data_IF_377978271028
#
_entry.id   IF_377978271028
#
_cell.length_a   1.000
_cell.length_b   1.000
_cell.length_c   1.000
_cell.angle_alpha   90.00
_cell.angle_beta   90.00
_cell.angle_gamma   90.00
#
_symmetry.space_group_name_H-M   'P 1'
#
loop_
_entity.id
_entity.type
_entity.pdbx_description
1 polymer ?
#
# COMPACT_ATOMS: atom_id res chain seq x y z
N UNK A 1 -28.87 41.91 12.40
CA UNK A 1 -28.22 40.93 13.03
C UNK A 1 -28.49 39.25 12.92
N UNK A 2 -29.36 38.78 12.78
CA UNK A 2 -30.14 37.41 12.45
C UNK A 2 -29.70 36.92 10.63
N UNK A 3 -29.79 37.73 10.16
CA UNK A 3 -29.11 37.93 8.65
C UNK A 3 -27.21 36.78 8.41
N UNK A 4 -26.31 37.51 9.49
CA UNK A 4 -25.28 37.10 9.45
C UNK A 4 -24.74 35.74 10.02
N UNK A 5 -25.70 35.85 11.60
CA UNK A 5 -26.04 34.24 11.85
C UNK A 5 -26.13 33.42 10.87
N UNK A 6 -26.55 33.38 10.07
CA UNK A 6 -26.98 31.91 8.82
C UNK A 6 -25.86 31.83 8.06
N UNK A 7 -25.27 33.03 7.67
CA UNK A 7 -23.86 32.88 6.77
C UNK A 7 -23.18 31.92 7.10
N UNK A 8 -22.82 32.22 8.57
CA UNK A 8 -21.67 31.54 9.74
C UNK A 8 -22.42 30.12 9.52
N UNK A 9 -23.30 29.71 9.92
CA UNK A 9 -23.66 28.63 9.93
C UNK A 9 -23.20 27.98 8.51
N UNK A 10 -24.05 28.21 7.18
CA UNK A 10 -23.50 28.01 6.31
C UNK A 10 -22.08 27.36 6.05
N UNK A 11 -20.98 27.83 6.35
CA UNK A 11 -19.60 28.26 5.87
C UNK A 11 -18.86 27.30 6.72
N UNK A 12 -19.74 26.72 7.97
CA UNK A 12 -18.82 25.40 8.82
C UNK A 12 -19.14 24.28 8.03
N UNK A 13 -19.50 23.96 7.21
CA UNK A 13 -19.68 22.73 6.40
C UNK A 13 -19.46 22.18 5.53
N UNK A 14 -18.16 22.62 5.11
CA UNK A 14 -17.50 22.22 3.90
C UNK A 14 -15.87 21.90 4.23
N UNK A 15 -15.50 21.57 5.27
CA UNK A 15 -14.82 20.20 5.64
C UNK A 15 -14.36 18.63 4.31
N UNK A 16 -13.63 19.12 3.21
CA UNK A 16 -14.12 17.45 2.49
C UNK A 16 -12.81 17.01 3.87
N UNK A 17 -13.60 15.71 3.85
CA UNK A 17 -12.85 14.38 4.14
C UNK A 17 -12.68 13.84 3.59
N UNK A 18 -11.00 14.12 3.45
CA UNK A 18 -10.14 13.24 3.03
C UNK A 18 -9.80 12.17 3.33
N UNK A 19 -10.64 11.08 2.79
CA UNK A 19 -10.44 10.00 3.55
C UNK A 19 -9.53 8.72 2.76
N UNK A 20 -8.45 8.78 3.53
CA UNK A 20 -7.73 7.58 3.50
C UNK A 20 -7.97 6.29 2.32
N UNK A 21 -7.54 6.19 1.22
CA UNK A 21 -8.13 5.02 0.67
C UNK A 21 -7.76 3.44 0.90
N UNK A 22 -6.60 3.75 1.59
CA UNK A 22 -5.55 2.42 1.99
C UNK A 22 -4.65 2.57 3.09
N UNK A 23 -4.22 1.94 3.70
CA UNK A 23 -2.93 1.34 4.77
C UNK A 23 -2.38 0.27 4.77
N UNK A 24 -1.36 0.39 5.09
CA UNK A 24 -0.23 -0.90 5.04
C UNK A 24 -0.06 -1.53 6.41
N UNK A 25 0.23 -2.71 6.85
CA UNK A 25 0.47 -3.28 7.69
C UNK A 25 1.93 -4.25 7.65
N UNK A 26 2.99 -3.69 8.46
CA UNK A 26 4.05 -4.17 7.52
C UNK A 26 5.14 -4.96 8.87
N UNK A 27 5.20 -6.03 8.43
CA UNK A 27 6.15 -6.63 9.68
C UNK A 27 7.48 -6.58 9.54
N UNK A 28 8.32 -6.53 10.49
CA UNK A 28 9.93 -6.24 10.21
C UNK A 28 10.62 -7.01 11.22
N UNK A 29 11.07 -8.16 10.51
CA UNK A 29 12.37 -8.70 11.38
C UNK A 29 13.44 -8.20 11.87
N UNK A 30 13.55 -8.91 13.46
CA UNK A 30 14.65 -8.61 13.98
C UNK A 30 14.37 -7.95 14.92
N UNK A 31 13.31 -6.74 14.90
CA UNK A 31 12.85 -5.98 16.26
C UNK A 31 12.91 -6.64 17.48
N UNK A 32 13.81 -6.72 18.24
CA UNK A 32 13.68 -6.90 19.56
C UNK A 32 13.70 -6.19 20.91
N UNK A 33 13.44 -4.93 20.56
CA UNK A 33 14.02 -4.13 21.64
C UNK A 33 13.09 -2.42 21.19
N UNK A 34 12.20 -1.84 22.31
CA UNK A 34 12.09 -0.74 21.43
C UNK A 34 12.82 0.50 21.35
N UNK A 35 14.58 0.31 21.28
CA UNK A 35 15.26 1.35 20.42
C UNK A 35 15.39 0.72 19.34
N UNK A 36 14.65 -0.11 18.91
CA UNK A 36 14.99 -0.88 17.46
C UNK A 36 13.76 -0.91 16.54
N UNK A 37 12.70 -0.64 17.28
CA UNK A 37 11.46 -0.20 16.81
C UNK A 37 11.64 1.38 16.40
N UNK A 38 12.07 1.98 17.58
CA UNK A 38 12.13 3.97 17.03
C UNK A 38 13.08 3.97 16.02
N UNK A 39 14.03 3.35 15.78
CA UNK A 39 15.53 3.72 14.52
C UNK A 39 14.38 3.58 13.19
N UNK A 40 13.55 2.26 13.88
CA UNK A 40 13.00 2.21 12.21
C UNK A 40 11.56 2.72 11.80
N UNK A 41 11.36 3.50 12.72
CA UNK A 41 10.23 4.52 13.13
C UNK A 41 10.68 5.91 12.56
N UNK A 42 12.12 6.20 12.87
CA UNK A 42 13.13 7.41 13.03
C UNK A 42 13.57 7.00 10.84
N UNK A 43 13.83 6.00 10.62
CA UNK A 43 13.87 5.92 9.22
C UNK A 43 13.03 5.86 8.47
N UNK A 44 11.42 5.49 8.28
CA UNK A 44 10.53 5.72 7.76
C UNK A 44 9.77 7.33 7.62
N UNK A 45 9.58 7.41 8.86
CA UNK A 45 9.58 9.22 8.80
C UNK A 45 9.63 9.99 7.84
N UNK A 46 11.27 9.67 7.14
CA UNK A 46 11.77 10.85 5.88
C UNK A 46 10.76 10.31 4.45
N UNK A 47 10.17 9.54 4.70
CA UNK A 47 9.42 9.28 3.27
C UNK A 47 7.80 9.96 3.32
N UNK A 48 8.31 11.01 2.12
CA UNK A 48 7.41 12.08 2.33
C UNK A 48 6.07 11.62 2.52
N UNK A 49 5.49 10.65 1.58
CA UNK A 49 4.24 9.98 1.23
C UNK A 49 3.77 9.30 2.53
N UNK A 50 4.30 9.15 3.98
CA UNK A 50 3.44 9.01 5.03
C UNK A 50 3.33 10.19 5.49
N UNK A 51 2.09 9.46 6.26
CA UNK A 51 1.24 10.61 6.88
C UNK A 51 1.49 10.31 8.33
N UNK A 52 1.37 8.94 8.66
CA UNK A 52 1.29 8.03 10.53
C UNK A 52 1.93 6.71 10.57
N UNK A 53 2.99 6.92 11.62
CA UNK A 53 3.63 5.58 11.64
C UNK A 53 2.80 5.31 13.09
N UNK A 54 2.27 4.08 13.11
CA UNK A 54 1.73 3.38 14.06
C UNK A 54 2.48 2.25 14.52
N UNK A 55 3.22 1.78 15.26
CA UNK A 55 4.34 0.56 16.14
C UNK A 55 3.45 -0.39 17.08
N UNK A 56 2.94 -1.06 16.29
CA UNK A 56 2.54 -2.57 17.33
C UNK A 56 3.58 -3.62 17.48
N UNK A 57 3.92 -3.21 18.89
CA UNK A 57 5.13 -4.01 19.34
C UNK A 57 5.24 -5.69 19.40
N UNK A 58 3.34 -5.75 19.76
CA UNK A 58 3.02 -7.67 20.18
C UNK A 58 3.33 -8.12 19.04
N UNK A 59 3.38 -7.51 17.20
CA UNK A 59 3.49 -8.32 16.05
C UNK A 59 4.59 -7.97 15.64
N UNK A 60 5.48 -7.04 16.05
CA UNK A 60 6.73 -6.23 15.75
C UNK A 60 6.54 -6.09 13.97
N UNK A 61 5.17 -5.07 14.22
CA UNK A 61 4.70 -4.51 13.25
C UNK A 61 4.87 -3.09 13.27
N UNK A 62 4.32 -2.56 12.21
CA UNK A 62 4.29 -1.01 11.80
C UNK A 62 3.02 -0.52 10.67
N UNK A 63 2.04 -0.10 10.99
CA UNK A 63 0.67 0.64 10.46
C UNK A 63 1.41 1.61 9.92
N UNK A 64 1.62 1.59 8.48
CA UNK A 64 1.48 3.13 7.55
C UNK A 64 0.26 3.47 7.38
N UNK A 65 0.27 4.90 7.79
CA UNK A 65 -0.65 5.54 6.87
C UNK A 65 -0.31 6.59 5.82
N UNK A 66 -0.27 6.79 4.80
CA UNK A 66 -0.70 7.37 3.80
C UNK A 66 -0.80 8.58 3.28
N UNK A 67 -0.66 9.33 2.83
CA UNK A 67 -1.14 11.07 2.28
C UNK A 67 -1.98 10.73 1.15
N UNK A 68 -3.16 11.15 0.94
CA UNK A 68 -3.66 11.05 0.04
C UNK A 68 -3.59 11.62 -0.77
N UNK A 69 -3.62 11.30 -2.02
CA UNK A 69 -2.78 11.27 -3.40
C UNK A 69 -1.76 11.29 -3.94
N UNK A 70 -0.73 10.83 -2.87
CA UNK A 70 0.39 10.79 -2.88
C UNK A 70 0.96 8.68 -3.72
N UNK A 71 1.47 9.01 -4.40
CA UNK A 71 2.40 7.52 -5.29
C UNK A 71 2.90 7.22 -3.86
N UNK A 72 2.66 5.76 -3.08
CA UNK A 72 3.70 5.23 -2.50
C UNK A 72 4.05 3.91 -3.14
N UNK A 73 5.53 4.30 -2.66
CA UNK A 73 6.68 3.60 -2.79
C UNK A 73 7.18 2.27 -2.10
N UNK A 74 6.57 1.33 -2.06
CA UNK A 74 6.43 0.23 -1.24
C UNK A 74 8.35 -0.36 -1.21
N UNK A 75 8.87 -0.08 -2.47
CA UNK A 75 10.55 -0.61 -2.66
C UNK A 75 11.17 0.40 -1.16
N UNK A 76 11.03 1.83 -1.60
CA UNK A 76 11.64 2.68 -0.83
C UNK A 76 11.07 2.57 0.80
N UNK A 77 9.87 2.15 1.40
CA UNK A 77 9.45 1.83 2.74
C UNK A 77 10.82 0.36 2.76
N UNK A 78 10.64 -0.46 2.15
CA UNK A 78 11.69 -1.80 2.52
C UNK A 78 13.07 -1.13 2.66
N UNK A 79 13.66 -0.14 1.72
CA UNK A 79 15.29 0.44 1.56
C UNK A 79 15.05 1.27 3.14
N UNK A 80 14.19 1.57 3.59
CA UNK A 80 14.12 2.68 4.74
C UNK A 80 13.93 1.72 6.40
N UNK A 81 13.52 0.42 6.31
CA UNK A 81 13.73 -0.54 7.26
C UNK A 81 15.03 -1.44 6.86
N UNK A 82 15.64 -1.54 6.07
CA UNK A 82 16.83 -2.17 5.49
C UNK A 82 17.99 -1.07 6.36
N UNK A 83 17.80 0.28 6.28
CA UNK A 83 19.12 1.11 6.10
C UNK A 83 19.16 1.03 7.44
N UNK A 84 17.97 0.81 8.29
CA UNK A 84 17.94 1.00 9.59
C UNK A 84 18.63 -0.24 10.81
N UNK A 85 18.68 -1.25 9.64
CA UNK A 85 19.54 -2.56 10.46
C UNK A 85 18.28 -3.56 10.51
N UNK A 86 17.08 -3.91 9.39
CA UNK A 86 16.41 -4.75 9.96
C UNK A 86 15.80 -5.26 8.66
N UNK A 87 14.98 -6.49 8.19
CA UNK A 87 14.21 -6.68 7.46
C UNK A 87 13.24 -6.90 7.29
N UNK A 88 12.76 -6.46 5.93
CA UNK A 88 11.67 -6.52 5.46
C UNK A 88 10.56 -7.74 5.97
N UNK A 89 9.40 -8.02 6.71
CA UNK A 89 8.31 -9.18 6.61
C UNK A 89 7.45 -9.04 5.65
N UNK A 90 6.05 -10.03 5.99
CA UNK A 90 5.11 -10.00 5.49
C UNK A 90 4.43 -8.57 5.18
N UNK A 91 4.04 -8.11 4.06
CA UNK A 91 3.70 -6.76 3.73
C UNK A 91 1.95 -6.77 3.30
N UNK A 92 0.91 -6.38 4.49
CA UNK A 92 -0.34 -6.14 3.99
C UNK A 92 -0.58 -4.82 3.28
N UNK A 93 -1.85 -5.02 2.23
CA UNK A 93 -2.27 -3.81 2.44
C UNK A 93 -3.51 -3.89 2.54
N UNK A 94 -4.55 -2.94 3.52
CA UNK A 94 -5.61 -2.92 3.86
C UNK A 94 -6.31 -1.94 3.18
N UNK A 95 -7.42 -1.94 2.85
CA UNK A 95 -7.55 -1.09 1.97
C UNK A 95 -9.49 -0.76 3.22
N UNK A 96 -10.11 0.89 3.05
CA UNK A 96 -11.20 1.02 4.07
C UNK A 96 -12.42 0.40 3.81
N UNK A 97 -12.75 -0.10 2.48
CA UNK A 97 -14.05 -0.50 1.63
C UNK A 97 -13.31 -2.15 1.05
N UNK A 98 -14.43 -3.29 1.01
CA UNK A 98 -14.45 -4.22 1.12
C UNK A 98 -13.99 -3.90 -1.10
N UNK A 99 -13.32 -4.80 -1.62
CA UNK A 99 -12.89 -5.01 -2.63
C UNK A 99 -13.31 -6.24 -3.54
N UNK A 100 -14.07 -5.95 -4.10
CA UNK A 100 -14.26 -6.67 -5.47
C UNK A 100 -13.23 -7.35 -6.50
N UNK A 101 -12.32 -8.00 -6.42
CA UNK A 101 -11.73 -8.59 -7.18
C UNK A 101 -11.78 -9.22 -7.96
N UNK A 102 -11.44 -9.26 -9.34
CA UNK A 102 -11.46 -10.57 -9.59
C UNK A 102 -9.87 -11.25 -10.42
N UNK A 103 -9.23 -12.13 -10.77
CA UNK A 103 -7.87 -12.67 -11.04
C UNK A 103 -7.79 -11.41 -12.69
N UNK A 104 -6.12 -11.39 -12.27
CA UNK A 104 -5.17 -10.63 -13.23
C UNK A 104 -6.40 -8.84 -13.42
N UNK A 105 -6.91 -8.03 -12.62
CA UNK A 105 -7.36 -7.08 -12.41
C UNK A 105 -6.56 -6.12 -12.30
N UNK A 106 -6.31 -5.42 -13.04
CA UNK A 106 -5.87 -3.55 -12.32
C UNK A 106 -6.64 -2.55 -12.18
N UNK A 107 -6.35 -2.16 -11.13
CA UNK A 107 -7.05 -1.12 -10.49
C UNK A 107 -6.33 0.48 -9.85
N UNK A 108 -6.44 1.58 -10.36
CA UNK A 108 -5.79 2.77 -9.38
C UNK A 108 -6.89 2.91 -8.35
N UNK A 109 -5.54 3.24 -7.64
CA UNK A 109 -6.78 3.34 -6.05
C UNK A 109 -5.47 4.88 -5.44
N UNK A 110 -6.21 5.99 -5.69
CA UNK A 110 -5.13 7.01 -4.75
C UNK A 110 -3.48 7.12 -5.56
N UNK A 111 -3.80 6.99 -7.10
CA UNK A 111 -2.42 7.19 -7.73
C UNK A 111 -1.80 6.28 -7.61
N UNK A 112 -1.84 5.17 -7.49
CA UNK A 112 -0.97 3.30 -7.07
C UNK A 112 -1.83 2.70 -7.92
N UNK A 113 -1.03 2.11 -8.50
CA UNK A 113 -1.49 1.39 -9.82
C UNK A 113 -1.28 -0.56 -8.81
N UNK A 114 -2.67 -1.25 -9.02
CA UNK A 114 -2.41 -2.80 -8.12
C UNK A 114 -2.94 -3.42 -9.32
N UNK A 115 -2.02 -4.59 -9.53
CA UNK A 115 -2.59 -5.67 -10.04
C UNK A 115 -3.06 -7.10 -9.16
N UNK A 116 -4.47 -7.19 -9.22
CA UNK A 116 -4.76 -8.26 -8.11
C UNK A 116 -5.02 -9.84 -8.98
N UNK A 117 -3.84 -10.54 -7.96
CA UNK A 117 -3.88 -12.24 -7.97
C UNK A 117 -5.03 -12.60 -7.33
N UNK A 118 -6.23 -13.28 -7.90
CA UNK A 118 -7.01 -13.83 -7.17
C UNK A 118 -7.66 -15.11 -7.38
N UNK A 119 -8.31 -16.08 -6.80
CA UNK A 119 -8.61 -17.27 -7.16
C UNK A 119 -10.48 -17.30 -7.37
N UNK A 120 -11.18 -16.46 -8.58
CA UNK A 120 -12.23 -16.44 -8.75
C UNK A 120 -12.28 -14.78 -8.01
N UNK A 121 -14.00 -14.12 -8.23
CA UNK A 121 -14.00 -13.11 -7.61
C UNK A 121 -14.74 -13.06 -5.86
N UNK A 122 -13.73 -12.62 -5.29
CA UNK A 122 -13.26 -12.72 -4.25
C UNK A 122 -13.95 -11.19 -3.50
N UNK A 123 -14.23 -10.53 -2.41
CA UNK A 123 -14.43 -9.81 -1.91
C UNK A 123 -13.64 -9.94 -0.23
N UNK A 124 -12.18 -8.89 -0.39
CA UNK A 124 -11.94 -8.22 1.27
C UNK A 124 -11.41 -7.27 1.14
N UNK A 125 -10.81 -6.96 2.37
CA UNK A 125 -10.06 -5.70 2.78
C UNK A 125 -8.62 -5.67 2.96
N UNK A 126 -8.10 -6.61 3.19
CA UNK A 126 -6.70 -7.38 3.44
C UNK A 126 -6.12 -8.22 2.15
N UNK A 127 -4.81 -7.48 1.40
CA UNK A 127 -4.14 -8.45 0.72
C UNK A 127 -2.99 -8.48 0.61
N UNK A 128 -2.15 -9.25 0.93
CA UNK A 128 -0.65 -9.33 0.92
C UNK A 128 0.07 -8.68 -0.30
N UNK A 129 1.27 -8.27 -0.02
CA UNK A 129 1.76 -7.58 -1.28
C UNK A 129 3.01 -8.49 -1.46
N UNK A 130 2.70 -9.02 -3.12
CA UNK A 130 3.68 -10.51 -3.48
C UNK A 130 4.19 -10.02 -4.42
N UNK A 131 5.15 -9.25 -4.83
CA UNK A 131 6.42 -8.07 -5.68
C UNK A 131 7.30 -9.10 -5.04
N UNK A 132 8.61 -9.01 -6.08
CA UNK A 132 9.70 -10.02 -5.78
C UNK A 132 10.85 -9.96 -4.57
N UNK A 133 10.44 -8.82 -3.92
CA UNK A 133 11.18 -8.45 -2.84
C UNK A 133 9.92 -8.45 -1.24
N UNK A 134 9.01 -8.79 -1.48
CA UNK A 134 8.11 -9.10 -0.73
C UNK A 134 7.74 -10.34 -0.42
N UNK A 135 8.02 -11.52 -1.13
CA UNK A 135 7.49 -12.79 -0.88
C UNK A 135 9.07 -13.87 -1.15
N UNK A 136 8.61 -14.64 -0.64
CA UNK A 136 10.30 -15.81 -0.67
C UNK A 136 9.82 -15.75 -2.50
N UNK A 137 11.65 -16.40 -3.09
CA UNK A 137 11.67 -16.89 -4.22
C UNK A 137 11.08 -17.69 -5.02
N UNK A 138 10.58 -18.71 -3.46
CA UNK A 138 9.84 -19.97 -4.32
C UNK A 138 8.40 -19.35 -4.50
N UNK A 139 7.58 -18.26 -3.95
CA UNK A 139 6.06 -18.21 -3.87
C UNK A 139 6.20 -16.74 -5.07
N UNK A 140 7.51 -16.34 -5.45
CA UNK A 140 7.43 -15.77 -6.74
C UNK A 140 7.24 -16.53 -7.53
N UNK A 141 8.29 -16.99 -7.87
CA UNK A 141 8.03 -18.46 -8.99
C UNK A 141 7.03 -18.83 -9.24
N UNK A 142 6.25 -19.01 -8.26
CA UNK A 142 4.81 -20.00 -8.27
C UNK A 142 4.02 -18.85 -8.94
N UNK A 143 3.84 -17.54 -8.29
CA UNK A 143 2.83 -16.58 -8.80
C UNK A 143 3.28 -16.26 -10.25
N UNK A 144 4.66 -16.22 -10.99
CA UNK A 144 4.88 -15.55 -12.22
C UNK A 144 4.32 -16.99 -13.33
N UNK A 145 4.68 -18.17 -12.58
CA UNK A 145 4.18 -19.22 -13.51
C UNK A 145 2.24 -18.99 -13.66
N UNK A 146 1.69 -18.48 -12.72
CA UNK A 146 0.29 -18.75 -12.76
C UNK A 146 -0.49 -17.17 -13.48
N UNK A 147 0.38 -16.39 -13.80
CA UNK A 147 0.23 -15.46 -15.01
C UNK A 147 0.85 -15.20 -15.80
N UNK A 148 0.62 -14.52 -16.94
CA UNK A 148 0.77 -13.91 -18.21
C UNK A 148 1.06 -13.04 -18.73
N UNK A 149 1.19 -11.94 -17.40
CA UNK A 149 1.26 -10.48 -17.48
C UNK A 149 2.73 -10.00 -17.28
N UNK A 150 3.47 -9.99 -17.99
CA UNK A 150 5.09 -9.51 -17.65
C UNK A 150 5.02 -8.22 -16.71
N UNK A 151 4.14 -7.43 -16.13
CA UNK A 151 3.95 -6.76 -15.02
C UNK A 151 4.83 -7.13 -13.97
N UNK A 152 4.00 -8.91 -14.11
CA UNK A 152 5.01 -8.76 -12.72
C UNK A 152 6.13 -9.41 -12.37
N UNK A 153 6.96 -9.53 -13.42
CA UNK A 153 8.62 -9.52 -13.65
C UNK A 153 9.38 -8.26 -13.75
N UNK A 154 8.63 -7.54 -13.96
CA UNK A 154 9.12 -6.06 -14.50
C UNK A 154 9.09 -4.61 -13.32
N UNK A 155 7.81 -5.48 -12.08
CA UNK A 155 7.13 -3.98 -11.37
C UNK A 155 6.75 -3.06 -12.17
N UNK A 156 6.74 -2.97 -13.24
CA UNK A 156 6.17 -1.98 -14.22
C UNK A 156 5.04 -1.82 -15.18
N UNK A 157 4.02 -1.23 -15.36
CA UNK A 157 2.85 -0.99 -15.89
C UNK A 157 3.21 -0.66 -17.65
N UNK A 158 2.98 -1.80 -18.42
CA UNK A 158 2.99 -1.49 -20.00
C UNK A 158 2.09 -1.73 -21.04
N UNK A 159 2.06 -0.78 -21.92
CA UNK A 159 0.71 -1.12 -22.75
C UNK A 159 0.39 -2.63 -23.38
N UNK A 160 1.03 -3.14 -23.49
CA UNK A 160 1.20 -4.21 -23.89
C UNK A 160 0.52 -5.30 -23.07
N UNK A 161 0.39 -5.42 -21.53
CA UNK A 161 0.11 -5.68 -20.41
C UNK A 161 -0.93 -5.57 -19.82
N UNK A 162 -0.56 -4.31 -19.43
CA UNK A 162 -2.05 -3.67 -18.76
C UNK A 162 -2.84 -2.60 -19.62
N UNK A 163 -4.31 -2.22 -18.92
CA UNK A 163 -5.05 -1.28 -19.73
C UNK A 163 -4.08 -0.04 -19.69
N UNK A 164 -4.58 0.83 -20.85
CA UNK A 164 -4.17 2.46 -20.68
C UNK A 164 -4.41 3.21 -19.68
N UNK A 165 -3.36 3.29 -18.77
CA UNK A 165 -3.33 4.34 -17.37
C UNK A 165 -2.76 5.40 -17.58
N UNK A 166 -2.93 6.66 -18.47
CA UNK A 166 -2.36 7.73 -19.50
C UNK A 166 -1.74 8.94 -18.09
N UNK A 167 -2.23 8.79 -16.94
CA UNK A 167 -2.19 10.20 -16.22
C UNK A 167 -1.88 9.21 -14.89
N UNK A 168 -0.83 8.65 -14.66
CA UNK A 168 0.18 7.97 -13.03
C UNK A 168 1.08 8.78 -13.36
N UNK A 169 1.61 9.33 -12.28
CA UNK A 169 2.38 9.42 -11.48
C UNK A 169 4.11 8.75 -11.69
N UNK A 170 3.77 7.52 -11.39
CA UNK A 170 4.81 6.40 -11.83
C UNK A 170 4.53 5.33 -12.32
N UNK A 171 5.04 4.95 -13.35
CA UNK A 171 5.19 3.14 -14.17
C UNK A 171 5.29 2.18 -13.49
N UNK A 172 5.44 2.72 -11.91
CA UNK A 172 5.58 1.06 -10.99
C UNK A 172 4.37 0.98 -10.87
N UNK A 173 4.12 -0.44 -10.14
CA UNK A 173 2.71 -0.87 -10.03
C UNK A 173 2.94 -2.24 -8.89
N UNK A 174 2.54 -2.48 -8.06
CA UNK A 174 2.31 -3.47 -7.32
C UNK A 174 1.52 -4.32 -7.08
N UNK A 175 1.56 -5.65 -6.86
CA UNK A 175 0.83 -6.95 -7.13
C UNK A 175 0.57 -7.41 -5.97
N UNK A 176 -1.18 -7.80 -5.28
CA UNK A 176 -1.65 -7.91 -4.40
C UNK A 176 -2.51 -9.34 -4.56
N UNK A 177 -2.48 -10.27 -3.61
CA UNK A 177 -2.71 -11.26 -3.66
C UNK A 177 -3.96 -11.20 -2.35
N UNK A 178 -5.43 -12.05 -2.29
CA UNK A 178 -6.39 -12.21 -1.09
C UNK A 178 -5.60 -13.35 -0.30
N UNK A 179 -5.88 -13.56 0.35
CA UNK A 179 -5.33 -14.43 1.43
C UNK A 179 -6.04 -15.76 1.91
N UNK A 180 -7.41 -15.29 1.39
CA UNK A 180 -8.43 -16.44 1.86
C UNK A 180 -9.18 -17.31 0.60
#
# INVERSE_FOLDING_TARGET
MKKYFFIFYLFCFVFPAFSQQFHSKIKVNGLTCAMCSYSTHKSLEKLDFIXDIIPDLETTSFILEFKXGMFVDFDLIQEKIEDAGFFLGETEIIFENNMLTSNDAHTIIDNNLFHFFSEGNKESKVFKLVDKNFVTKKEFDELSNKTNHTCYLTGKHSKSCCTNHENLKSDKLFHLKSDI
#
